data_IF_576535107961
#
_entry.id   IF_576535107961
#
_cell.length_a   1.000
_cell.length_b   1.000
_cell.length_c   1.000
_cell.angle_alpha   90.00
_cell.angle_beta   90.00
_cell.angle_gamma   90.00
#
_symmetry.space_group_name_H-M   'P 1'
#
loop_
_entity.id
_entity.type
_entity.pdbx_description
1 polymer ?
#
# COMPACT_ATOMS: atom_id res chain seq x y z
N UNK A 1 14.33 25.78 2.09
CA UNK A 1 14.31 24.09 2.10
C UNK A 1 14.69 23.17 3.67
N UNK A 2 13.41 22.49 3.54
CA UNK A 2 14.13 21.95 5.03
C UNK A 2 12.98 20.61 5.30
N UNK A 3 12.37 20.19 3.96
CA UNK A 3 11.04 19.44 3.77
C UNK A 3 11.67 17.78 3.84
N UNK A 4 13.09 17.71 2.75
CA UNK A 4 13.87 16.45 2.75
C UNK A 4 13.74 15.15 3.52
N UNK A 5 14.09 16.01 5.25
CA UNK A 5 13.97 15.45 6.32
C UNK A 5 12.93 14.92 6.22
N UNK A 6 11.81 15.87 6.33
CA UNK A 6 9.91 15.44 6.89
C UNK A 6 9.71 14.27 6.08
N UNK A 7 9.97 14.69 4.32
CA UNK A 7 10.06 13.47 3.59
C UNK A 7 10.31 12.11 3.51
N UNK A 8 11.46 11.80 4.05
CA UNK A 8 12.34 11.05 4.18
C UNK A 8 11.02 10.00 5.91
N UNK A 9 11.87 10.87 6.71
CA UNK A 9 11.02 10.27 8.09
C UNK A 9 9.19 10.31 7.53
N UNK A 10 8.57 10.93 7.04
CA UNK A 10 7.29 9.76 6.77
C UNK A 10 7.28 9.15 5.79
N UNK A 11 8.08 9.06 4.55
CA UNK A 11 8.32 8.00 3.95
C UNK A 11 8.62 6.40 4.86
N UNK A 12 9.48 6.58 5.81
CA UNK A 12 10.00 5.42 6.51
C UNK A 12 8.71 5.09 7.57
N UNK A 13 8.43 6.02 8.05
CA UNK A 13 6.82 5.94 9.06
C UNK A 13 5.88 5.10 8.27
N UNK A 14 5.42 5.79 7.16
CA UNK A 14 3.89 5.23 6.39
C UNK A 14 4.73 4.13 5.46
N UNK A 15 5.51 3.83 5.25
CA UNK A 15 5.96 2.89 4.30
C UNK A 15 6.99 1.62 4.92
N UNK A 16 6.95 1.33 6.35
CA UNK A 16 7.93 0.55 7.10
C UNK A 16 6.88 -0.84 7.15
N UNK A 17 5.70 -1.21 6.76
CA UNK A 17 5.50 -2.41 6.38
C UNK A 17 4.80 -2.57 5.22
N UNK A 18 5.41 -3.19 4.48
CA UNK A 18 4.90 -3.22 3.16
C UNK A 18 3.73 -4.31 2.84
N UNK A 19 3.21 -5.42 3.97
CA UNK A 19 2.16 -5.63 3.71
C UNK A 19 1.18 -4.96 3.89
N UNK A 20 0.98 -3.61 4.83
CA UNK A 20 -0.20 -2.79 5.08
C UNK A 20 -0.88 -2.00 3.98
N UNK A 21 0.26 -1.48 3.08
CA UNK A 21 -0.22 -0.97 2.24
C UNK A 21 -1.48 -1.42 0.88
N UNK A 22 -2.01 -0.66 -0.26
CA UNK A 22 -2.31 -1.25 -1.22
C UNK A 22 -0.94 -1.00 -2.24
N UNK A 23 -1.20 -2.01 -3.52
CA UNK A 23 -0.51 -1.60 -4.75
C UNK A 23 0.06 -0.34 -5.24
N UNK A 24 -0.75 0.24 -5.24
CA UNK A 24 -0.98 2.08 -5.32
C UNK A 24 -1.13 2.93 -4.38
N UNK A 25 -0.33 3.80 -4.12
CA UNK A 25 -0.64 4.23 -3.24
C UNK A 25 -0.52 5.84 -3.39
N UNK A 26 -0.91 7.71 -3.96
CA UNK A 26 -0.71 7.94 -4.00
C UNK A 26 -0.72 9.06 -2.53
N UNK A 27 0.18 10.05 -2.19
CA UNK A 27 -0.13 10.63 -1.27
C UNK A 27 -0.30 12.20 -1.37
N UNK A 28 -0.89 12.72 -0.86
CA UNK A 28 -0.91 14.35 -0.84
C UNK A 28 0.08 14.37 -0.40
N UNK A 29 0.47 14.38 0.47
CA UNK A 29 2.24 15.28 1.28
C UNK A 29 3.06 14.91 0.14
N UNK A 30 3.16 13.91 -0.67
CA UNK A 30 4.38 13.62 -2.27
C UNK A 30 3.97 15.04 -3.00
N UNK A 31 3.11 15.94 -2.97
CA UNK A 31 2.62 16.79 -3.98
C UNK A 31 4.18 18.07 -4.14
N UNK A 32 4.31 18.30 -5.38
CA UNK A 32 5.19 19.45 -5.46
C UNK A 32 4.38 20.04 -7.04
N UNK A 33 5.00 21.39 -6.85
CA UNK A 33 4.81 22.53 -8.19
C UNK A 33 5.58 22.11 -8.94
N UNK A 34 6.54 21.33 -8.88
CA UNK A 34 7.91 21.27 -10.03
C UNK A 34 8.23 19.92 -10.25
N UNK A 35 8.14 19.20 -11.73
CA UNK A 35 9.06 18.05 -11.82
C UNK A 35 10.28 17.69 -11.21
N UNK A 36 11.19 19.03 -11.21
CA UNK A 36 12.36 19.02 -10.46
C UNK A 36 12.01 18.87 -9.21
N UNK A 37 11.43 19.36 -8.45
CA UNK A 37 11.44 18.93 -6.46
C UNK A 37 11.17 17.77 -6.38
N UNK A 38 9.75 17.22 -7.30
CA UNK A 38 9.61 15.83 -7.19
C UNK A 38 10.65 15.09 -7.47
N UNK A 39 11.31 14.59 -8.51
CA UNK A 39 11.90 13.87 -8.94
C UNK A 39 13.64 14.11 -8.15
N UNK A 40 13.90 14.79 -7.43
CA UNK A 40 15.28 15.58 -6.37
C UNK A 40 14.65 14.68 -5.23
N UNK A 41 13.23 15.03 -4.34
CA UNK A 41 12.82 13.98 -3.13
C UNK A 41 12.43 12.41 -3.49
N UNK A 42 12.22 11.91 -4.68
CA UNK A 42 12.43 10.55 -5.16
C UNK A 42 13.63 10.29 -5.30
N UNK A 43 14.50 10.94 -5.79
CA UNK A 43 15.56 10.06 -6.09
C UNK A 43 16.53 9.76 -4.24
N UNK A 44 16.41 11.28 -3.66
CA UNK A 44 16.62 11.17 -2.26
C UNK A 44 15.86 10.00 -1.55
N UNK A 45 14.36 9.77 -1.83
CA UNK A 45 13.97 8.74 -0.30
C UNK A 45 14.73 7.33 -1.28
N UNK A 46 15.16 7.47 -3.12
CA UNK A 46 15.61 5.92 -3.31
C UNK A 46 17.35 5.68 -2.62
N UNK A 47 17.48 6.61 -2.44
CA UNK A 47 19.17 6.93 -1.79
C UNK A 47 19.12 6.42 -0.43
N UNK A 48 18.24 7.13 0.08
CA UNK A 48 18.28 7.36 2.28
C UNK A 48 17.16 6.50 2.70
N UNK A 49 15.92 6.21 1.98
CA UNK A 49 15.49 5.56 2.75
C UNK A 49 15.20 3.75 2.58
N UNK A 50 15.42 2.96 3.85
CA UNK A 50 15.72 1.38 3.45
C UNK A 50 14.91 1.24 3.22
N UNK A 51 13.72 1.62 3.21
CA UNK A 51 12.04 1.29 2.83
C UNK A 51 12.32 0.80 1.19
N UNK A 52 12.63 1.80 0.84
CA UNK A 52 12.47 2.08 -0.61
C UNK A 52 12.62 0.95 -1.73
N UNK A 53 13.50 -0.18 -1.13
CA UNK A 53 13.84 -0.89 -1.70
C UNK A 53 12.40 -2.01 -2.31
N UNK A 54 11.51 -1.71 -1.33
CA UNK A 54 10.73 -3.19 -1.27
C UNK A 54 9.34 -1.78 -2.54
N UNK A 55 9.56 -0.84 -3.08
CA UNK A 55 8.48 -0.08 -3.70
C UNK A 55 9.14 0.55 -5.02
N UNK A 56 8.20 0.73 -6.09
CA UNK A 56 8.91 1.61 -7.03
C UNK A 56 8.44 2.82 -7.14
N UNK A 57 9.01 3.68 -6.84
CA UNK A 57 8.48 5.40 -7.22
C UNK A 57 8.66 5.82 -8.42
N UNK A 58 7.49 6.27 -8.54
CA UNK A 58 7.14 7.26 -9.72
C UNK A 58 7.05 9.16 -9.30
N UNK A 59 6.92 9.52 -10.65
CA UNK A 59 6.62 10.95 -10.52
C UNK A 59 5.56 10.94 -11.91
N UNK A 60 4.13 11.52 -11.48
CA UNK A 60 3.40 11.52 -12.17
C UNK A 60 2.68 13.04 -12.32
N UNK A 61 2.48 13.38 -12.87
CA UNK A 61 1.21 14.73 -13.29
C UNK A 61 0.03 14.60 -12.73
N UNK A 62 -1.04 14.82 -11.68
CA UNK A 62 -1.92 14.51 -11.66
C UNK A 62 -2.93 16.01 -11.45
N UNK A 63 -3.95 15.17 -12.00
CA UNK A 63 -5.05 16.82 -12.68
C UNK A 63 -6.44 15.98 -11.45
N UNK A 64 -6.40 15.81 -10.49
CA UNK A 64 -7.67 15.25 -9.77
C UNK A 64 -8.84 16.42 -9.72
N UNK A 65 -10.14 15.67 -10.49
CA UNK A 65 -11.22 16.24 -10.93
C UNK A 65 -11.91 16.60 -9.75
N UNK A 66 -11.53 16.28 -8.26
CA UNK A 66 -12.59 17.00 -7.69
C UNK A 66 -11.84 17.05 -5.98
N UNK A 67 -10.58 16.61 -5.71
CA UNK A 67 -10.42 16.05 -3.93
C UNK A 67 -8.73 16.50 -3.70
N UNK A 68 -8.11 16.33 -4.63
CA UNK A 68 -6.97 16.75 -4.63
C UNK A 68 -6.43 17.80 -5.74
N UNK A 69 -4.94 18.72 -5.41
CA UNK A 69 -4.52 19.42 -5.49
C UNK A 69 -4.32 19.21 -7.23
N UNK A 70 -3.63 20.42 -8.00
CA UNK A 70 -3.16 20.10 -9.40
C UNK A 70 -1.73 19.93 -9.05
N UNK A 71 -0.88 19.07 -9.97
CA UNK A 71 0.72 18.94 -9.32
C UNK A 71 1.13 17.93 -9.55
N UNK A 72 2.39 17.79 -9.62
CA UNK A 72 3.40 17.04 -9.50
C UNK A 72 3.32 15.72 -8.41
N UNK A 73 3.53 14.37 -8.12
CA UNK A 73 2.92 13.63 -7.45
C UNK A 73 4.13 12.91 -7.45
N UNK A 74 4.76 12.14 -6.41
CA UNK A 74 5.15 10.84 -5.88
C UNK A 74 4.27 9.76 -5.70
N UNK A 75 4.55 8.76 -6.63
CA UNK A 75 3.38 7.32 -6.50
C UNK A 75 4.29 6.07 -6.23
N UNK A 76 4.02 5.50 -4.95
CA UNK A 76 4.34 4.43 -4.51
C UNK A 76 3.64 3.32 -5.09
N UNK A 77 4.52 2.26 -5.63
CA UNK A 77 4.09 0.98 -6.44
C UNK A 77 4.38 -0.29 -4.92
N UNK A 78 4.40 -0.97 -5.01
CA UNK A 78 4.59 -2.30 -3.80
C UNK A 78 5.44 -3.06 -5.54
N UNK A 79 6.87 -3.72 -5.23
CA UNK A 79 7.39 -4.45 -5.53
C UNK A 79 7.22 -5.86 -5.65
N UNK A 80 6.90 -6.53 -6.18
CA UNK A 80 5.93 -8.14 -6.24
C UNK A 80 6.75 -9.10 -5.57
N UNK A 81 8.24 -8.41 -5.38
CA UNK A 81 9.04 -9.09 -4.95
C UNK A 81 9.38 -9.24 -3.03
N UNK A 82 7.81 -8.81 -2.84
CA UNK A 82 8.20 -9.47 -0.72
C UNK A 82 8.44 -10.95 -1.56
N UNK A 83 9.45 -11.44 -0.43
CA UNK A 83 9.22 -12.99 -0.02
C UNK A 83 8.05 -13.00 0.68
N UNK A 84 6.88 -13.75 0.23
CA UNK A 84 5.91 -14.18 1.31
C UNK A 84 6.49 -14.18 2.56
N UNK A 85 6.33 -13.63 3.63
CA UNK A 85 6.15 -13.80 5.07
C UNK A 85 6.01 -15.49 4.96
N UNK A 86 6.75 -16.51 5.78
CA UNK A 86 6.11 -17.80 5.65
C UNK A 86 5.11 -17.63 6.08
N UNK A 87 4.12 -18.10 5.40
CA UNK A 87 2.73 -18.26 5.69
C UNK A 87 2.68 -19.24 7.22
N UNK A 88 2.45 -17.83 8.20
CA UNK A 88 2.32 -18.51 9.82
C UNK A 88 0.96 -19.81 9.03
N UNK A 89 0.83 -20.67 9.02
CA UNK A 89 0.49 -21.84 8.95
C UNK A 89 -0.73 -21.73 10.41
N UNK A 90 -1.63 -20.78 9.88
CA UNK A 90 -2.98 -21.19 10.73
C UNK A 90 -3.16 -22.53 10.47
N UNK A 91 -2.83 -23.37 11.53
CA UNK A 91 -2.95 -24.88 11.79
C UNK A 91 -4.29 -24.39 12.63
N UNK A 92 -5.17 -25.13 12.09
CA UNK A 92 -6.68 -25.80 12.30
C UNK A 92 -7.86 -24.12 12.84
N UNK A 93 -8.49 -24.44 12.24
CA UNK A 93 -9.97 -24.98 12.91
C UNK A 93 -10.95 -24.80 10.92
N UNK A 94 -11.78 -26.00 10.73
CA UNK A 94 -12.24 -26.19 9.72
C UNK A 94 -13.78 -25.29 9.21
N UNK A 95 -13.92 -24.63 8.59
CA UNK A 95 -15.11 -24.11 8.23
C UNK A 95 -16.26 -24.40 9.02
N UNK A 96 -16.99 -24.02 9.53
CA UNK A 96 -18.84 -24.43 10.07
C UNK A 96 -19.82 -24.50 9.00
N UNK A 97 -19.78 -25.65 8.57
CA UNK A 97 -20.90 -26.25 7.83
C UNK A 97 -21.90 -25.51 8.24
N UNK A 98 -22.79 -25.27 7.75
CA UNK A 98 -24.42 -24.76 7.92
C UNK A 98 -25.20 -26.51 9.10
N UNK A 99 -25.74 -26.51 9.87
CA UNK A 99 -26.49 -27.45 10.36
C UNK A 99 -27.75 -27.60 9.12
N UNK A 100 -27.56 -28.63 8.40
CA UNK A 100 -28.68 -29.19 7.81
C UNK A 100 -29.49 -30.25 9.09
N UNK A 101 -30.41 -29.89 9.38
CA UNK A 101 -31.84 -29.86 10.09
C UNK A 101 -32.06 -31.41 9.78
N UNK A 102 -32.26 -32.78 10.78
CA UNK A 102 -32.48 -33.46 10.81
C UNK A 102 -34.25 -33.79 10.24
N UNK A 103 -34.18 -35.06 9.55
CA UNK A 103 -35.36 -35.68 9.03
C UNK A 103 -36.89 -35.68 10.12
N UNK A 104 -37.93 -35.57 9.42
CA UNK A 104 -39.44 -35.77 9.70
C UNK A 104 -39.69 -36.61 7.85
N UNK A 105 -39.75 -38.02 7.95
CA UNK A 105 -40.99 -39.14 7.95
C UNK A 105 -42.23 -38.77 8.41
N UNK A 106 -43.39 -39.28 7.46
CA UNK A 106 -44.77 -38.47 7.59
C UNK A 106 -44.89 -40.14 7.51
N UNK A 107 -45.50 -41.46 8.17
CA UNK A 107 -45.99 -42.38 7.32
C UNK A 107 -47.53 -42.59 6.69
N UNK A 108 -47.67 -43.02 6.03
CA UNK A 108 -49.03 -43.55 5.67
C UNK A 108 -49.74 -44.19 6.79
N UNK A 109 -51.39 -43.47 6.74
CA UNK A 109 -52.32 -44.63 7.09
C UNK A 109 -53.55 -44.34 6.13
#
# INVERSE_FOLDING_TARGET
MNNAKEYLDFFNQEYKEPGKHSNYSTNSNFRFDTRADALETKNMLIQKSPCAKYYRLSVEYINPNRSMQVGWYITVRKLDHQPKAPDHQSTTSPKPEKPQQPTHKKPEK
#
